data_IF_147096665366
#
_entry.id   IF_147096665366
#
_cell.length_a   1.000
_cell.length_b   1.000
_cell.length_c   1.000
_cell.angle_alpha   90.00
_cell.angle_beta   90.00
_cell.angle_gamma   90.00
#
_symmetry.space_group_name_H-M   'P 1'
#
loop_
_entity.id
_entity.type
_entity.pdbx_description
1 polymer ?
#
# COMPACT_ATOMS: atom_id res chain seq x y z
N UNK A 1 -5.78 -12.49 3.14
CA UNK A 1 -6.04 -12.04 1.66
C UNK A 1 -4.98 -11.31 0.87
N UNK A 2 -5.10 -11.74 -0.41
CA UNK A 2 -3.84 -11.04 -0.96
C UNK A 2 -4.28 -10.37 -2.14
N UNK A 3 -3.91 -9.42 -2.09
CA UNK A 3 -4.03 -7.80 -3.12
C UNK A 3 -3.36 -8.11 -3.94
N UNK A 4 -3.73 -7.98 -5.20
CA UNK A 4 -3.31 -8.73 -6.55
C UNK A 4 -3.80 -6.91 -7.44
N UNK A 5 -2.35 -6.57 -8.21
CA UNK A 5 -2.70 -5.84 -9.34
C UNK A 5 -2.08 -5.98 -10.65
N UNK A 6 -2.01 -5.72 -11.98
CA UNK A 6 -1.22 -5.98 -12.88
C UNK A 6 0.65 -5.64 -12.83
N UNK A 7 1.11 -6.35 -12.50
CA UNK A 7 2.69 -6.22 -11.98
C UNK A 7 3.30 -4.57 -12.99
N UNK A 8 3.42 -4.40 -13.98
CA UNK A 8 3.67 -3.17 -14.44
C UNK A 8 2.80 -2.09 -14.00
N UNK A 9 1.41 -1.77 -13.75
CA UNK A 9 0.78 -1.34 -12.81
C UNK A 9 1.34 -0.67 -11.19
N UNK A 10 1.70 -2.22 -11.08
CA UNK A 10 2.39 -1.88 -9.23
C UNK A 10 3.54 -1.29 -9.47
N UNK A 11 4.92 -1.70 -10.09
CA UNK A 11 5.79 -1.04 -10.35
C UNK A 11 5.58 0.30 -10.83
N UNK A 12 5.04 0.68 -11.31
CA UNK A 12 4.31 2.23 -11.71
C UNK A 12 4.47 2.93 -10.50
N UNK A 13 3.00 2.39 -9.85
CA UNK A 13 2.54 2.91 -8.84
C UNK A 13 3.35 3.00 -7.34
N UNK A 14 4.44 2.21 -7.12
CA UNK A 14 5.51 1.94 -6.04
C UNK A 14 6.64 3.15 -6.37
N UNK A 15 7.11 3.14 -7.58
CA UNK A 15 8.36 3.76 -8.22
C UNK A 15 8.00 5.07 -7.89
N UNK A 16 6.78 5.62 -8.44
CA UNK A 16 6.36 7.05 -7.90
C UNK A 16 5.69 7.65 -6.60
N UNK A 17 5.80 6.90 -5.61
CA UNK A 17 5.24 6.34 -4.38
C UNK A 17 6.14 6.11 -3.14
N UNK A 18 6.27 5.02 -2.64
CA UNK A 18 6.95 4.62 -1.74
C UNK A 18 8.21 4.14 -1.85
N UNK A 19 8.95 3.75 -3.53
CA UNK A 19 10.04 3.70 -3.46
C UNK A 19 10.96 5.16 -4.18
N UNK A 20 10.13 5.60 -4.75
CA UNK A 20 10.10 7.12 -4.59
C UNK A 20 11.55 7.99 -4.05
N UNK A 21 12.43 8.79 -4.60
CA UNK A 21 13.27 9.36 -4.22
C UNK A 21 12.94 10.65 -3.31
N UNK A 22 12.21 11.10 -3.60
CA UNK A 22 11.36 11.86 -2.37
C UNK A 22 11.07 11.32 -1.13
N UNK A 23 10.69 10.03 -1.30
CA UNK A 23 10.13 9.13 0.32
C UNK A 23 11.48 8.61 0.49
N UNK A 24 12.27 7.93 -0.13
CA UNK A 24 13.36 7.61 0.75
C UNK A 24 13.69 9.01 1.26
N UNK A 25 13.97 9.92 0.42
CA UNK A 25 14.88 11.18 1.23
C UNK A 25 14.15 11.68 2.63
N UNK A 26 12.67 11.28 2.45
CA UNK A 26 12.04 11.85 3.60
C UNK A 26 12.20 10.92 4.79
N UNK A 27 12.13 9.63 4.17
CA UNK A 27 12.22 8.70 5.62
C UNK A 27 13.86 8.56 6.24
N UNK A 28 14.92 9.19 5.73
CA UNK A 28 16.47 9.40 6.44
C UNK A 28 16.28 9.84 7.53
N UNK A 29 16.58 9.61 8.65
CA UNK A 29 16.51 10.03 9.84
C UNK A 29 15.16 10.48 10.57
N UNK A 30 13.87 9.53 9.94
CA UNK A 30 12.77 9.80 10.77
C UNK A 30 12.67 8.85 11.22
N UNK A 31 11.36 9.03 12.72
CA UNK A 31 10.96 7.89 13.63
C UNK A 31 10.71 6.78 12.80
N UNK A 32 10.76 6.34 11.46
CA UNK A 32 9.74 5.45 11.17
C UNK A 32 10.88 4.63 10.06
N UNK A 33 12.13 5.48 9.83
CA UNK A 33 13.15 4.85 8.78
C UNK A 33 13.49 2.92 9.09
N UNK A 34 14.13 2.66 10.58
CA UNK A 34 14.11 1.18 10.82
C UNK A 34 12.99 0.27 10.49
N UNK A 35 11.68 0.97 10.80
CA UNK A 35 10.45 0.19 10.30
C UNK A 35 10.30 -0.45 8.85
N UNK A 36 10.16 0.97 7.77
CA UNK A 36 10.36 0.74 6.65
C UNK A 36 11.50 0.06 5.97
N UNK A 37 12.73 -0.04 6.97
CA UNK A 37 13.96 -0.99 6.04
C UNK A 37 13.57 -2.31 6.07
N UNK A 38 13.11 -2.97 7.71
CA UNK A 38 12.95 -3.94 8.07
C UNK A 38 11.58 -4.46 7.06
N UNK A 39 10.35 -3.53 6.96
CA UNK A 39 9.38 -4.23 6.86
C UNK A 39 9.00 -3.99 4.86
N UNK A 40 9.90 -3.71 4.22
CA UNK A 40 9.87 -3.19 3.34
C UNK A 40 11.48 -3.15 1.98
N UNK A 41 12.30 -2.96 2.75
CA UNK A 41 13.12 -2.37 1.84
C UNK A 41 14.60 -3.48 2.02
N UNK A 42 14.58 -3.93 3.15
CA UNK A 42 15.57 -5.22 3.32
C UNK A 42 15.13 -6.54 3.02
N UNK A 43 13.41 -6.46 2.10
CA UNK A 43 12.93 -7.75 1.33
C UNK A 43 13.93 -7.64 -0.03
N UNK A 44 14.27 -6.50 -0.73
CA UNK A 44 15.05 -6.73 -2.13
C UNK A 44 16.45 -6.77 -1.59
N UNK A 45 16.99 -7.45 -2.80
CA UNK A 45 18.43 -8.27 -3.15
C UNK A 45 18.70 -7.61 -4.13
N UNK A 46 17.95 -6.88 -5.05
CA UNK A 46 18.52 -6.15 -5.99
C UNK A 46 18.08 -4.87 -6.39
N UNK A 47 18.12 -3.94 -7.59
CA UNK A 47 17.71 -2.37 -7.86
C UNK A 47 16.31 -2.35 -7.84
N UNK A 48 15.48 -1.81 -6.82
CA UNK A 48 14.32 -1.50 -7.00
C UNK A 48 14.14 -0.54 -8.12
N UNK A 49 14.67 0.40 -8.59
CA UNK A 49 14.22 1.26 -9.61
C UNK A 49 14.76 -0.27 -11.26
N UNK A 50 14.87 -1.38 -11.01
CA UNK A 50 15.07 -1.89 -12.38
C UNK A 50 13.62 -2.72 -12.08
N UNK A 51 12.76 -2.34 -13.35
CA UNK A 51 11.45 -2.35 -13.35
C UNK A 51 11.15 -4.19 -13.80
N UNK A 52 12.48 -4.96 -14.28
CA UNK A 52 12.03 -6.41 -15.02
C UNK A 52 12.32 -7.15 -13.20
N UNK A 53 13.29 -6.52 -12.52
CA UNK A 53 13.88 -7.48 -11.41
C UNK A 53 12.51 -7.38 -10.43
N UNK A 54 12.05 -6.16 -10.17
CA UNK A 54 11.07 -5.54 -9.47
C UNK A 54 9.38 -6.27 -9.91
N UNK A 55 9.65 -6.69 -11.07
CA UNK A 55 7.98 -6.78 -11.63
C UNK A 55 8.42 -8.99 -11.17
N UNK A 56 9.13 -9.14 -11.65
CA UNK A 56 9.48 -10.66 -11.62
C UNK A 56 9.41 -10.99 -10.03
N UNK A 57 10.15 -9.95 -8.82
CA UNK A 57 9.93 -10.44 -7.50
C UNK A 57 8.36 -10.24 -6.62
N UNK A 58 7.88 -9.46 -7.73
CA UNK A 58 6.27 -9.03 -7.45
C UNK A 58 5.42 -10.23 -8.06
N UNK A 59 6.12 -10.86 -8.90
CA UNK A 59 4.78 -11.80 -9.48
C UNK A 59 5.48 -13.46 -8.58
N UNK A 60 6.52 -13.52 -8.40
CA UNK A 60 7.09 -14.61 -7.30
C UNK A 60 6.94 -14.58 -6.09
N UNK A 61 6.74 -13.46 -5.52
CA UNK A 61 6.29 -12.93 -4.04
C UNK A 61 5.15 -13.72 -3.94
N UNK A 62 4.04 -12.76 -5.18
CA UNK A 62 2.67 -13.27 -5.00
C UNK A 62 2.34 -14.91 -5.03
N UNK A 63 2.92 -15.66 -6.00
CA UNK A 63 3.10 -17.01 -5.97
C UNK A 63 3.64 -17.87 -4.97
N UNK A 64 4.41 -17.43 -3.92
CA UNK A 64 5.10 -18.13 -2.93
C UNK A 64 3.87 -17.88 -1.79
N UNK A 65 2.68 -16.80 -1.92
CA UNK A 65 2.13 -16.28 -0.99
C UNK A 65 0.83 -17.68 -1.29
N UNK A 66 0.33 -17.74 -2.67
CA UNK A 66 -0.43 -18.62 -3.13
C UNK A 66 -0.23 -19.74 -2.87
N UNK A 67 1.32 -20.41 -3.00
CA UNK A 67 1.79 -21.99 -2.56
C UNK A 67 1.64 -22.17 -1.35
N UNK A 68 1.25 -20.88 -0.40
CA UNK A 68 2.05 -21.48 1.31
C UNK A 68 0.74 -21.57 1.89
N UNK A 69 -0.38 -21.31 1.32
CA UNK A 69 -1.81 -21.46 2.02
C UNK A 69 -2.79 -22.14 1.22
N UNK A 70 -3.75 -23.03 1.94
CA UNK A 70 -4.64 -23.63 1.39
C UNK A 70 -5.89 -22.59 0.09
N UNK A 71 -6.59 -22.73 -0.85
CA UNK A 71 -7.00 -21.67 -1.43
C UNK A 71 -8.24 -21.88 -0.45
N UNK A 72 -9.21 -22.12 -0.02
CA UNK A 72 -10.15 -22.14 1.12
C UNK A 72 -9.53 -21.09 2.09
N UNK A 73 -8.69 -20.80 1.95
CA UNK A 73 -8.16 -19.62 3.33
C UNK A 73 -7.62 -18.63 2.82
N UNK A 74 -7.23 -18.29 1.85
CA UNK A 74 -7.00 -17.26 0.42
C UNK A 74 -7.78 -16.70 -0.53
N UNK A 75 -8.40 -15.73 -0.22
CA UNK A 75 -8.84 -14.52 -1.14
C UNK A 75 -7.20 -14.08 -2.09
N UNK A 76 -7.64 -14.28 -3.14
CA UNK A 76 -6.99 -12.89 -3.78
C UNK A 76 -7.54 -12.13 -4.61
N UNK A 77 -7.16 -10.72 -4.01
CA UNK A 77 -8.45 -10.29 -4.54
C UNK A 77 -7.98 -8.67 -5.06
N UNK A 78 -8.55 -8.49 -6.49
CA UNK A 78 -8.30 -7.39 -6.49
C UNK A 78 -9.00 -5.92 -6.07
N UNK A 79 -8.71 -5.11 -6.12
CA UNK A 79 -10.26 -3.71 -5.26
C UNK A 79 -11.12 -3.34 -6.71
N UNK A 80 -10.40 -3.48 -7.22
CA UNK A 80 -11.64 -3.35 -9.06
C UNK A 80 -12.94 -4.23 -8.80
N UNK A 81 -12.69 -5.48 -8.19
CA UNK A 81 -13.53 -6.24 -8.28
C UNK A 81 -14.89 -6.27 -7.17
N UNK A 82 -14.70 -4.94 -6.47
CA UNK A 82 -15.43 -4.01 -5.17
C UNK A 82 -16.19 -5.32 -4.02
N UNK A 83 -17.40 -5.21 -3.57
CA UNK A 83 -17.70 -5.78 -2.53
C UNK A 83 -17.92 -7.47 -2.79
N UNK A 84 -18.59 -7.36 -3.66
CA UNK A 84 -18.59 -9.09 -3.79
C UNK A 84 -17.96 -10.19 -3.27
N UNK A 85 -17.02 -9.92 -3.84
CA UNK A 85 -15.66 -11.36 -3.58
C UNK A 85 -15.33 -11.10 -2.30
N UNK A 86 -14.53 -10.19 -1.74
CA UNK A 86 -14.72 -9.92 -0.76
C UNK A 86 -15.66 -10.30 0.54
N UNK A 87 -16.68 -9.99 0.23
CA UNK A 87 -17.88 -10.13 1.20
C UNK A 87 -18.70 -11.86 1.43
N UNK A 88 -18.65 -11.74 -0.18
CA UNK A 88 -18.58 -13.86 -0.34
C UNK A 88 -17.13 -14.66 0.33
N UNK A 89 -16.24 -14.07 0.65
CA UNK A 89 -15.16 -15.15 1.10
C UNK A 89 -15.15 -15.24 2.65
N UNK A 90 -15.68 -13.30 3.08
CA UNK A 90 -16.44 -13.94 4.69
C UNK A 90 -17.31 -13.97 4.87
N UNK A 91 -18.40 -14.57 4.00
CA UNK A 91 -19.62 -14.84 4.92
C UNK A 91 -20.37 -13.81 5.13
N UNK A 92 -20.26 -12.44 4.80
CA UNK A 92 -20.72 -11.32 5.45
C UNK A 92 -21.97 -10.73 4.03
N UNK A 93 -22.93 -10.11 4.29
CA UNK A 93 -23.65 -9.19 3.62
C UNK A 93 -22.89 -8.06 2.45
N UNK A 94 -23.60 -7.70 1.67
CA UNK A 94 -22.55 -6.98 0.95
C UNK A 94 -23.06 -5.50 1.52
N UNK A 95 -22.30 -4.11 1.49
CA UNK A 95 -22.78 -3.37 2.34
C UNK A 95 -23.59 -2.33 0.81
N UNK A 96 -24.45 -1.85 1.40
CA UNK A 96 -25.28 -0.99 -0.08
C UNK A 96 -24.18 0.54 0.16
N UNK A 97 -23.42 0.39 -0.24
CA UNK A 97 -22.08 1.35 -0.16
C UNK A 97 -21.06 1.13 -1.37
N UNK A 98 -20.55 2.40 -2.05
CA UNK A 98 -19.74 2.20 -3.03
C UNK A 98 -18.27 1.69 -2.60
N UNK A 99 -17.81 1.11 -2.89
CA UNK A 99 -16.49 0.39 -2.35
C UNK A 99 -15.18 1.66 -2.62
N UNK A 100 -14.81 2.00 -1.19
CA UNK A 100 -14.04 2.99 -0.84
C UNK A 100 -12.63 2.68 -2.19
N UNK A 101 -12.43 4.36 -2.53
CA UNK A 101 -11.24 4.12 -3.40
C UNK A 101 -10.54 5.74 -2.50
N UNK A 102 -9.68 5.33 -1.90
CA UNK A 102 -8.71 6.08 -0.83
C UNK A 102 -7.45 5.96 -1.25
N UNK A 103 -6.41 6.67 -0.81
CA UNK A 103 -5.00 6.59 -1.11
C UNK A 103 -4.23 6.73 -2.05
N UNK A 104 -5.13 6.87 -3.00
CA UNK A 104 -4.23 6.97 -4.73
C UNK A 104 -3.15 7.93 -4.87
N UNK A 105 -2.49 7.40 -5.73
CA UNK A 105 -1.09 7.74 -6.20
C UNK A 105 -1.05 9.74 -6.03
N UNK A 106 -2.06 10.34 -6.67
CA UNK A 106 -2.53 12.03 -7.01
C UNK A 106 -2.74 12.21 -4.79
N UNK A 107 -3.12 11.60 -4.14
CA UNK A 107 -3.72 11.73 -2.95
C UNK A 107 -2.67 11.56 -1.82
N UNK A 108 -1.33 10.80 -2.13
CA UNK A 108 -0.60 10.77 -1.42
C UNK A 108 0.62 11.41 -1.91
N UNK A 109 0.93 11.99 -3.05
CA UNK A 109 1.67 13.06 -3.53
C UNK A 109 1.02 14.14 -3.00
N UNK A 110 -0.36 14.58 -2.86
CA UNK A 110 -0.65 15.80 -2.40
C UNK A 110 -0.47 15.85 -0.89
N UNK A 111 -0.80 14.94 -0.24
CA UNK A 111 -0.49 14.83 1.17
C UNK A 111 1.13 14.68 1.40
N UNK A 112 1.85 14.64 0.91
CA UNK A 112 3.28 14.78 0.92
C UNK A 112 3.77 16.07 0.64
N UNK A 113 3.29 16.99 -0.53
CA UNK A 113 3.11 18.26 -0.67
C UNK A 113 2.54 19.42 0.68
N UNK A 114 1.81 18.95 0.62
CA UNK A 114 1.19 19.52 1.87
C UNK A 114 1.74 20.01 3.45
N UNK A 115 2.41 18.39 3.72
CA UNK A 115 3.04 18.52 5.07
C UNK A 115 4.46 18.67 4.73
N UNK A 116 5.29 18.65 3.76
CA UNK A 116 6.56 19.01 2.97
C UNK A 116 7.52 17.58 3.37
N UNK A 117 7.04 16.43 3.82
CA UNK A 117 7.51 14.97 3.66
C UNK A 117 6.88 14.58 5.38
N UNK A 118 7.74 13.20 5.47
CA UNK A 118 7.51 12.65 7.11
C UNK A 118 8.19 13.34 8.27
N UNK A 119 7.21 13.37 9.44
CA UNK A 119 7.65 14.51 10.60
C UNK A 119 8.76 14.05 11.07
N UNK A 120 9.65 15.09 11.42
CA UNK A 120 11.05 14.38 11.93
C UNK A 120 11.09 13.91 13.30
N UNK A 121 9.80 14.19 13.93
CA UNK A 121 9.77 13.70 15.65
C UNK A 121 8.76 12.86 16.04
N UNK A 122 8.70 11.65 16.60
CA UNK A 122 7.75 10.85 17.16
C UNK A 122 6.64 11.21 17.40
N UNK A 123 6.39 12.80 18.32
CA UNK A 123 5.11 12.95 18.78
C UNK A 123 4.71 13.82 17.39
N UNK A 124 4.81 14.56 16.81
CA UNK A 124 4.16 15.12 15.06
C UNK A 124 3.84 14.19 14.71
N UNK A 125 4.95 12.84 14.43
CA UNK A 125 4.38 11.97 13.51
C UNK A 125 3.39 11.08 13.90
N UNK A 126 2.84 10.67 14.91
CA UNK A 126 1.75 10.28 15.91
C UNK A 126 0.57 10.97 15.51
N UNK A 127 0.71 12.53 15.56
CA UNK A 127 -0.47 13.88 15.01
C UNK A 127 -0.57 13.46 14.10
N UNK A 128 0.64 13.31 12.65
CA UNK A 128 0.26 13.26 11.76
C UNK A 128 -0.32 12.03 11.05
N UNK A 129 -0.04 11.02 11.55
CA UNK A 129 -0.53 9.47 11.09
C UNK A 129 -2.04 9.81 11.63
N UNK A 130 -2.47 9.38 12.53
CA UNK A 130 -3.43 9.94 13.13
C UNK A 130 -4.65 10.87 12.24
N UNK A 131 -4.01 12.12 11.66
CA UNK A 131 -4.77 12.88 11.12
C UNK A 131 -4.98 12.45 9.69
N UNK A 132 -4.02 12.14 9.31
CA UNK A 132 -4.19 11.31 7.73
C UNK A 132 -5.16 9.99 7.92
N UNK A 133 -5.06 8.86 8.78
CA UNK A 133 -5.99 8.44 8.56
C UNK A 133 -7.31 8.82 9.05
N UNK A 134 -8.24 9.70 9.78
CA UNK A 134 -9.19 9.95 10.00
C UNK A 134 -9.51 10.76 8.57
N UNK A 135 -8.64 11.51 7.84
CA UNK A 135 -9.26 12.09 6.74
C UNK A 135 -9.31 10.85 5.50
N UNK A 136 -8.78 9.76 5.54
CA UNK A 136 -8.92 8.68 4.77
C UNK A 136 -10.06 8.16 4.56
N UNK A 137 -10.40 7.91 6.51
CA UNK A 137 -11.93 7.18 6.80
C UNK A 137 -12.83 8.67 6.41
N UNK A 138 -12.78 9.47 6.32
CA UNK A 138 -14.07 10.34 6.25
C UNK A 138 -13.98 10.40 4.27
N UNK A 139 -13.22 10.39 3.96
CA UNK A 139 -13.22 10.28 2.37
C UNK A 139 -13.70 8.67 1.85
N UNK A 140 -13.72 7.86 2.79
CA UNK A 140 -13.76 6.51 2.26
C UNK A 140 -15.51 6.52 2.46
N UNK A 141 -15.94 7.00 3.34
CA UNK A 141 -17.19 7.09 3.79
C UNK A 141 -18.17 8.40 3.40
N UNK A 142 -17.14 8.91 3.08
CA UNK A 142 -18.16 10.12 1.85
C UNK A 142 -19.35 9.77 1.30
N UNK A 143 -20.62 9.98 1.10
CA UNK A 143 -21.81 9.38 0.70
C UNK A 143 -21.77 10.31 -0.24
#
# INVERSE_FOLDING_TARGET
>A
MLTTRDPDSWFESVSETIFSERMQGSLRGSPVETMMNGVIFDHFDGDIADRAYMTDWYVNRNQQVRDSLPRERLLDFHPKYGWEPLCGFLGVPVPDLPFPRVNSRDELGEANDEHGGLPPDPETMERFAREYIEGLKAKAFAA
#
